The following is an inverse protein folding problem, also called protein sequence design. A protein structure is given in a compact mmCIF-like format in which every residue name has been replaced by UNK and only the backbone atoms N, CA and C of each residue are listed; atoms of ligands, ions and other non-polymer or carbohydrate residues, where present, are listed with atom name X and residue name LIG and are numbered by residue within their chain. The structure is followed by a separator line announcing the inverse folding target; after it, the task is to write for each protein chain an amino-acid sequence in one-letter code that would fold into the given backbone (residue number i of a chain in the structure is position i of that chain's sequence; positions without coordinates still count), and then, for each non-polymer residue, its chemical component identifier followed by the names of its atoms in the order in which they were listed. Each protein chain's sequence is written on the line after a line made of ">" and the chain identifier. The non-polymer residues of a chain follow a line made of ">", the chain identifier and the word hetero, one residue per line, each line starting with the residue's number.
data_IF_684329620239
#
_entry.id   IF_684329620239
#
_cell.length_a   1.000
_cell.length_b   1.000
_cell.length_c   1.000
_cell.angle_alpha   90.00
_cell.angle_beta   90.00
_cell.angle_gamma   90.00
#
_symmetry.space_group_name_H-M   'P 1'
#
loop_
_entity.id
_entity.type
_entity.pdbx_description
1 polymer ?
#
# COMPACT_ATOMS: atom_id res chain seq x y z
N UNK A 1 -21.44 -23.12 15.95
CA UNK A 1 -19.84 -22.25 16.11
C UNK A 1 -18.79 -21.81 14.96
N UNK A 2 -19.15 -22.55 14.31
CA UNK A 2 -18.26 -21.92 12.53
C UNK A 2 -18.77 -20.71 12.40
N UNK A 3 -20.31 -20.60 12.49
CA UNK A 3 -20.68 -19.12 11.79
C UNK A 3 -20.50 -18.37 12.68
N UNK A 4 -19.79 -18.06 13.62
CA UNK A 4 -20.00 -16.80 14.95
C UNK A 4 -18.15 -16.75 14.63
N UNK A 5 -16.95 -17.77 14.73
CA UNK A 5 -15.60 -17.60 13.54
C UNK A 5 -15.68 -16.79 12.85
N UNK A 6 -16.94 -17.49 11.33
CA UNK A 6 -16.69 -16.59 9.93
C UNK A 6 -17.31 -15.31 10.23
N UNK A 7 -17.92 -14.74 10.88
CA UNK A 7 -18.53 -13.41 11.08
C UNK A 7 -17.44 -12.68 11.46
N UNK A 8 -16.50 -13.24 12.77
CA UNK A 8 -15.53 -12.46 12.87
C UNK A 8 -14.20 -12.49 12.32
N UNK A 9 -14.29 -13.72 11.83
CA UNK A 9 -12.93 -13.36 10.54
C UNK A 9 -13.51 -12.41 9.79
N UNK A 10 -14.41 -12.15 8.72
CA UNK A 10 -14.78 -11.54 8.09
C UNK A 10 -15.17 -9.86 8.64
N UNK A 11 -15.51 -9.85 10.13
CA UNK A 11 -15.37 -8.59 10.48
C UNK A 11 -13.86 -7.63 10.85
N UNK A 12 -12.87 -9.13 10.93
CA UNK A 12 -11.40 -8.62 11.17
C UNK A 12 -11.33 -8.07 9.87
N UNK A 13 -11.31 -8.88 9.19
CA UNK A 13 -10.71 -8.77 7.45
C UNK A 13 -11.30 -6.92 7.04
N UNK A 14 -12.19 -6.76 7.23
CA UNK A 14 -12.34 -5.37 7.07
C UNK A 14 -12.04 -4.37 7.80
N UNK A 15 -11.35 -4.59 9.05
CA UNK A 15 -10.64 -3.98 9.67
C UNK A 15 -9.11 -3.46 9.32
N UNK A 16 -8.78 -4.68 8.58
CA UNK A 16 -7.45 -4.71 7.89
C UNK A 16 -7.31 -4.25 6.38
N UNK A 17 -8.19 -4.21 5.78
CA UNK A 17 -8.49 -3.14 5.21
C UNK A 17 -8.66 -1.80 4.97
N UNK A 18 -9.21 -1.76 5.98
CA UNK A 18 -9.57 0.22 6.48
C UNK A 18 -8.10 0.22 6.95
N UNK A 19 -7.06 -0.27 7.39
CA UNK A 19 -6.20 0.22 7.93
C UNK A 19 -6.04 0.43 9.63
N UNK A 20 -7.21 -0.31 9.51
CA UNK A 20 -7.28 -0.35 11.69
C UNK A 20 -7.21 -1.74 12.42
N UNK A 21 -5.60 -1.80 11.99
CA UNK A 21 -5.16 -2.86 12.52
C UNK A 21 -5.21 -3.09 13.98
N UNK A 22 -5.15 -2.69 14.63
CA UNK A 22 -5.37 -2.34 16.15
C UNK A 22 -7.06 -3.34 16.47
N UNK A 23 -7.51 -2.97 15.95
CA UNK A 23 -9.29 -3.27 16.02
C UNK A 23 -9.53 -4.91 15.61
N UNK A 24 -8.55 -4.96 13.97
CA UNK A 24 -8.71 -6.61 13.96
C UNK A 24 -7.84 -7.33 14.45
N UNK A 25 -6.81 -6.56 15.14
CA UNK A 25 -5.99 -7.56 16.45
C UNK A 25 -7.25 -7.89 17.59
N UNK A 26 -7.34 -7.41 18.13
CA UNK A 26 -8.58 -7.38 19.40
C UNK A 26 -9.63 -8.22 18.70
N UNK A 27 -10.11 -8.75 17.96
CA UNK A 27 -11.29 -9.89 17.09
C UNK A 27 -10.55 -10.60 17.19
N UNK A 28 -9.77 -10.93 16.40
CA UNK A 28 -8.63 -12.13 15.93
C UNK A 28 -8.19 -12.59 17.59
N UNK A 29 -7.56 -12.37 18.40
CA UNK A 29 -7.15 -13.20 19.51
C UNK A 29 -7.92 -14.01 20.29
N UNK A 30 -9.29 -13.70 20.73
CA UNK A 30 -10.30 -14.36 21.18
C UNK A 30 -10.57 -15.60 20.32
N UNK A 31 -10.43 -15.35 18.94
CA UNK A 31 -10.63 -16.32 18.00
C UNK A 31 -9.78 -17.26 17.64
N UNK A 32 -8.36 -16.98 17.64
CA UNK A 32 -7.44 -17.75 17.80
C UNK A 32 -7.22 -19.02 19.18
N UNK A 33 -7.59 -17.85 19.77
CA UNK A 33 -7.59 -18.96 21.50
C UNK A 33 -8.43 -20.09 21.18
N UNK A 34 -9.68 -19.48 20.61
CA UNK A 34 -11.27 -20.57 20.60
C UNK A 34 -10.77 -21.89 19.31
N UNK A 35 -9.75 -21.54 18.26
CA UNK A 35 -9.50 -22.46 17.35
C UNK A 35 -8.00 -22.15 17.09
N UNK A 36 -7.32 -22.82 17.49
CA UNK A 36 -5.45 -22.42 17.62
C UNK A 36 -5.14 -23.36 16.17
N UNK A 37 -5.83 -23.95 15.10
CA UNK A 37 -5.55 -24.38 13.90
C UNK A 37 -6.11 -23.97 13.05
N UNK A 38 -6.62 -22.59 13.02
CA UNK A 38 -7.39 -21.86 11.83
C UNK A 38 -6.59 -21.29 11.20
N UNK A 39 -6.42 -21.83 9.91
CA UNK A 39 -4.79 -21.33 9.00
C UNK A 39 -5.69 -19.73 8.66
N UNK A 40 -6.56 -19.58 8.18
CA UNK A 40 -7.51 -18.29 7.73
C UNK A 40 -7.37 -17.16 8.80
N UNK A 41 -7.79 -17.30 10.01
CA UNK A 41 -7.15 -16.60 11.72
C UNK A 41 -5.89 -16.04 11.49
N UNK A 42 -4.96 -17.00 11.76
CA UNK A 42 -3.51 -16.65 11.38
C UNK A 42 -3.14 -15.89 10.37
N UNK A 43 -3.68 -16.09 9.06
CA UNK A 43 -3.52 -15.27 8.05
C UNK A 43 -3.82 -13.89 7.97
N UNK A 44 -5.04 -13.23 8.60
CA UNK A 44 -5.31 -12.71 8.94
C UNK A 44 -4.63 -11.39 9.71
N UNK A 45 -4.17 -12.46 10.84
CA UNK A 45 -3.48 -11.94 12.10
C UNK A 45 -1.78 -11.44 11.51
N UNK A 46 -1.57 -12.29 10.44
CA UNK A 46 -0.21 -11.58 9.73
C UNK A 46 -0.12 -10.31 9.49
N UNK A 47 -1.77 -10.28 8.41
CA UNK A 47 -1.53 -8.83 7.84
C UNK A 47 -2.45 -7.52 8.92
N UNK A 48 -2.18 -8.12 10.10
CA UNK A 48 -3.11 -6.84 10.97
C UNK A 48 -1.71 -6.22 12.27
N UNK A 49 -0.71 -7.61 12.54
CA UNK A 49 0.32 -7.24 13.19
C UNK A 49 1.75 -6.20 12.48
N UNK A 50 1.76 -5.66 13.16
CA UNK A 50 3.05 -4.16 12.48
C UNK A 50 4.41 -4.97 12.93
N UNK A 51 4.42 -5.45 14.08
CA UNK A 51 6.17 -6.06 14.09
C UNK A 51 6.46 -7.27 13.60
N UNK A 52 7.21 -6.86 12.99
CA UNK A 52 7.89 -8.45 11.87
C UNK A 52 8.06 -9.26 12.74
N UNK A 53 8.65 -9.75 13.47
CA UNK A 53 9.02 -10.95 14.65
C UNK A 53 7.63 -11.46 14.47
N UNK A 54 6.41 -10.75 15.00
CA UNK A 54 5.13 -11.46 14.96
C UNK A 54 4.41 -11.52 13.57
N UNK A 55 4.35 -11.11 13.10
CA UNK A 55 3.86 -11.20 11.36
C UNK A 55 4.84 -12.86 11.37
N UNK A 56 5.78 -12.99 11.22
CA UNK A 56 6.93 -14.27 10.63
C UNK A 56 6.05 -15.12 11.69
N UNK A 57 6.20 -15.05 12.70
CA UNK A 57 5.25 -16.14 13.57
C UNK A 57 3.86 -16.54 13.03
N UNK A 58 2.96 -15.73 12.67
CA UNK A 58 1.51 -16.05 12.45
C UNK A 58 1.90 -16.80 10.79
N UNK A 59 2.97 -16.40 10.22
CA UNK A 59 2.84 -16.93 8.86
C UNK A 59 3.58 -18.82 9.36
N UNK A 60 4.41 -18.92 9.65
CA UNK A 60 4.52 -19.92 10.27
C UNK A 60 3.67 -21.03 10.78
N UNK A 61 3.06 -20.20 11.52
CA UNK A 61 1.30 -21.44 11.89
C UNK A 61 0.56 -21.40 10.64
N UNK A 62 0.59 -20.71 10.01
CA UNK A 62 -0.27 -21.01 8.38
C UNK A 62 0.50 -21.70 8.04
N UNK A 63 1.47 -21.74 7.86
CA UNK A 63 2.40 -22.90 6.98
C UNK A 63 2.26 -24.39 7.64
N UNK A 64 2.33 -23.83 8.98
CA UNK A 64 2.52 -25.71 10.32
C UNK A 64 0.61 -26.05 9.79
N UNK A 65 -0.15 -25.26 9.60
CA UNK A 65 -1.83 -25.83 9.63
C UNK A 65 -1.98 -26.32 7.99
N UNK A 66 -1.80 -25.39 7.19
CA UNK A 66 -1.75 -25.68 5.81
C UNK A 66 -0.41 -25.16 5.04
N UNK A 67 0.35 -26.74 4.43
CA UNK A 67 1.63 -26.04 4.08
C UNK A 67 1.18 -25.88 2.62
N UNK A 68 -0.02 -25.79 2.11
CA UNK A 68 -0.05 -25.28 0.69
C UNK A 68 -1.25 -24.06 0.85
N UNK A 69 -1.03 -23.18 1.60
CA UNK A 69 -2.18 -21.98 1.81
C UNK A 69 -1.51 -20.90 0.52
N UNK A 70 -2.73 -20.52 0.01
CA UNK A 70 -1.97 -19.54 -1.20
C UNK A 70 -1.58 -18.74 -1.16
N UNK A 71 -0.31 -18.19 -1.73
CA UNK A 71 0.69 -16.88 -1.70
C UNK A 71 0.98 -16.63 -0.04
N UNK A 72 1.25 -18.18 0.62
CA UNK A 72 1.97 -18.03 1.70
C UNK A 72 3.96 -18.07 1.87
N UNK A 73 3.87 -18.92 0.89
CA UNK A 73 5.29 -19.01 0.26
C UNK A 73 5.59 -17.49 0.03
N UNK A 74 5.12 -16.73 -0.72
CA UNK A 74 5.69 -15.86 -1.75
C UNK A 74 5.80 -14.25 -0.66
N UNK A 75 4.82 -14.17 0.56
CA UNK A 75 5.09 -13.54 1.50
C UNK A 75 6.52 -14.50 2.30
N UNK A 76 6.25 -15.64 2.82
CA UNK A 76 7.94 -16.00 3.50
C UNK A 76 9.08 -15.47 2.96
N UNK A 77 9.05 -15.94 1.24
CA UNK A 77 10.16 -15.30 0.88
C UNK A 77 10.78 -13.61 1.00
N UNK A 78 9.35 -12.80 0.49
CA UNK A 78 9.53 -11.55 0.56
C UNK A 78 9.49 -10.69 2.09
N UNK A 79 8.91 -11.74 3.53
CA UNK A 79 9.59 -11.47 4.49
C UNK A 79 10.98 -11.57 4.87
N UNK A 80 11.76 -12.37 4.35
CA UNK A 80 13.51 -13.15 4.11
C UNK A 80 13.90 -11.65 3.88
N UNK A 81 13.46 -11.09 2.30
CA UNK A 81 14.25 -10.51 1.80
C UNK A 81 14.04 -9.01 2.68
N UNK A 82 13.16 -8.74 3.31
CA UNK A 82 12.49 -7.31 4.05
C UNK A 82 13.23 -7.51 5.11
N UNK A 83 13.13 -8.31 6.26
CA UNK A 83 13.59 -8.46 7.20
C UNK A 83 14.30 -9.78 7.61
N UNK A 84 15.93 -9.60 6.99
CA UNK A 84 16.71 -10.59 7.73
C UNK A 84 16.22 -11.23 9.04
N UNK A 85 16.38 -12.96 9.25
CA UNK A 85 16.47 -13.25 10.03
C UNK A 85 17.82 -12.78 11.15
N UNK A 86 17.89 -12.13 12.58
CA UNK A 86 19.33 -12.02 13.13
C UNK A 86 20.40 -12.59 12.89
N UNK A 87 19.75 -14.30 12.76
CA UNK A 87 20.72 -14.96 12.61
C UNK A 87 21.49 -15.32 11.66
N UNK A 88 21.22 -14.67 10.64
CA UNK A 88 21.61 -14.27 9.02
C UNK A 88 22.92 -13.04 9.14
N UNK A 89 22.17 -12.04 9.97
CA UNK A 89 23.30 -11.01 9.78
C UNK A 89 24.83 -11.51 10.70
N UNK A 90 24.24 -12.08 11.58
CA UNK A 90 25.77 -12.75 12.71
C UNK A 90 26.36 -14.02 11.80
N UNK A 91 25.83 -14.67 10.48
CA UNK A 91 26.39 -15.42 9.78
C UNK A 91 27.46 -14.79 8.63
N UNK A 92 26.83 -13.81 8.17
CA UNK A 92 27.41 -12.87 6.94
C UNK A 92 28.59 -12.51 7.95
N UNK A 93 28.02 -11.84 9.26
CA UNK A 93 29.48 -11.39 9.76
C UNK A 93 30.75 -12.41 9.90
N UNK A 94 30.30 -13.26 10.14
CA UNK A 94 31.46 -14.54 10.48
C UNK A 94 32.22 -15.07 9.20
N UNK A 95 31.33 -14.89 8.40
CA UNK A 95 32.02 -15.51 6.92
C UNK A 95 33.19 -14.78 6.14
N UNK A 96 33.63 -13.55 6.90
CA UNK A 96 34.94 -12.50 6.68
C UNK A 96 36.33 -12.66 7.04
N UNK A 97 36.42 -13.58 8.02
CA UNK A 97 37.59 -13.29 9.23
C UNK A 97 38.62 -14.71 9.56
N UNK A 98 38.45 -15.71 8.30
CA UNK A 98 39.07 -17.02 7.95
C UNK A 98 40.12 -16.81 7.18
N UNK A 99 40.44 -15.30 6.70
CA UNK A 99 41.71 -15.06 5.99
C UNK A 99 43.12 -14.44 6.85
N UNK A 100 43.33 -14.72 8.34
CA UNK A 100 44.64 -14.53 8.63
C UNK A 100 44.60 -15.09 9.34
N UNK A 101 45.30 -16.19 9.44
CA UNK A 101 45.77 -17.47 9.68
C UNK A 101 47.66 -16.68 9.18
N UNK A 102 47.70 -15.53 10.57
CA UNK A 102 49.07 -15.29 10.59
C UNK A 102 49.43 -15.70 11.85
N UNK A 103 50.47 -16.67 11.67
CA UNK A 103 51.35 -17.60 12.89
C UNK A 103 51.38 -16.61 14.26
N UNK A 104 51.30 -17.40 15.23
CA UNK A 104 51.89 -17.59 16.44
C UNK A 104 52.39 -16.42 17.77
N UNK A 105 50.96 -17.30 18.56
CA UNK A 105 51.77 -17.11 20.17
C UNK A 105 51.31 -18.48 20.68
N UNK A 106 52.53 -18.78 21.23
CA UNK A 106 52.48 -20.32 21.75
C UNK A 106 51.93 -19.68 22.73
N UNK A 107 50.74 -20.12 23.39
CA UNK A 107 50.38 -20.02 24.88
C UNK A 107 50.68 -20.85 25.65
N UNK A 108 51.28 -20.98 27.05
CA UNK A 108 51.82 -21.96 27.59
C UNK A 108 50.89 -22.53 28.87
N UNK A 109 50.54 -24.00 29.29
CA UNK A 109 49.96 -24.85 29.52
C UNK A 109 49.68 -24.80 30.66
N UNK A 110 48.06 -24.27 30.44
CA UNK A 110 46.96 -24.20 32.28
C UNK A 110 47.02 -25.56 32.67
N UNK A 111 47.58 -26.02 33.84
CA UNK A 111 47.22 -27.04 34.91
C UNK A 111 45.93 -27.45 34.80
N UNK A 112 45.28 -28.40 33.97
CA UNK A 112 44.22 -28.57 34.02
C UNK A 112 43.87 -29.80 36.02
N UNK A 113 43.28 -29.26 36.49
CA UNK A 113 42.75 -30.01 37.63
C UNK A 113 40.83 -29.92 37.98
N UNK A 114 39.96 -30.27 37.23
CA UNK A 114 38.80 -30.60 37.67
C UNK A 114 38.62 -32.23 38.03
N UNK A 115 37.55 -32.28 39.17
CA UNK A 115 36.92 -33.54 39.29
C UNK A 115 36.13 -34.31 38.11
N UNK A 116 36.58 -35.54 37.91
CA UNK A 116 35.53 -36.17 37.42
C UNK A 116 33.78 -36.11 37.35
N UNK A 117 33.46 -35.61 36.42
CA UNK A 117 31.98 -35.98 36.63
C UNK A 117 31.65 -37.19 35.78
N UNK A 118 30.74 -38.06 36.59
CA UNK A 118 30.45 -39.30 35.82
C UNK A 118 29.62 -38.92 34.37
N UNK A 119 30.05 -39.05 33.63
CA UNK A 119 29.21 -39.64 32.44
C UNK A 119 28.41 -40.90 32.24
N UNK A 120 27.17 -40.25 32.16
CA UNK A 120 26.27 -41.38 31.29
C UNK A 120 25.28 -40.33 30.54
N UNK A 121 25.71 -39.61 29.41
CA UNK A 121 24.91 -39.63 28.36
C UNK A 121 24.44 -40.86 27.66
N UNK A 122 22.93 -40.74 27.40
CA UNK A 122 22.05 -41.50 26.51
C UNK A 122 22.37 -41.60 25.48
N UNK A 123 22.86 -42.51 24.73
CA UNK A 123 23.12 -43.03 23.07
C UNK A 123 22.22 -42.05 22.48
N UNK A 124 22.84 -41.66 21.15
CA UNK A 124 22.15 -41.37 20.76
C UNK A 124 21.60 -42.18 19.53
N UNK A 125 20.01 -41.75 19.62
CA UNK A 125 19.10 -42.87 18.79
C UNK A 125 19.89 -42.51 16.97
N UNK A 126 20.31 -43.58 16.67
CA UNK A 126 20.44 -43.40 15.03
C UNK A 126 18.98 -43.61 14.20
N UNK A 127 18.81 -42.22 14.09
CA UNK A 127 17.85 -41.78 13.31
C UNK A 127 17.71 -42.10 11.64
N UNK A 128 17.58 -43.36 11.00
CA UNK A 128 17.80 -44.11 9.97
C UNK A 128 17.21 -42.71 8.89
N UNK A 129 17.87 -42.19 7.77
CA UNK A 129 17.91 -41.11 7.05
C UNK A 129 17.27 -41.81 5.82
N UNK A 130 15.49 -41.97 5.28
CA UNK A 130 15.26 -42.29 4.08
C UNK A 130 16.42 -42.04 3.00
N UNK A 131 16.50 -42.43 2.18
CA UNK A 131 17.14 -42.37 0.72
C UNK A 131 16.76 -41.14 -0.18
N UNK A 132 17.46 -40.48 0.11
CA UNK A 132 17.26 -39.27 -0.89
C UNK A 132 17.55 -39.43 -2.56
N UNK A 133 16.31 -40.00 -3.49
CA UNK A 133 15.80 -39.96 -4.54
C UNK A 133 16.90 -39.13 -5.71
N UNK A 134 18.25 -39.47 -5.78
CA UNK A 134 19.08 -38.75 -6.80
C UNK A 134 18.52 -38.37 -8.03
N UNK A 135 18.32 -36.93 -8.02
CA UNK A 135 17.63 -36.52 -9.69
C UNK A 135 19.11 -36.12 -10.30
N UNK A 136 19.16 -37.22 -11.28
CA UNK A 136 20.02 -36.98 -12.34
C UNK A 136 19.98 -35.49 -13.49
N UNK A 137 20.15 -34.43 -12.96
CA UNK A 137 20.58 -33.74 -13.68
C UNK A 137 20.84 -33.54 -14.97
N UNK A 138 21.14 -34.58 -16.13
CA UNK A 138 21.25 -34.25 -17.58
C UNK A 138 20.40 -35.03 -18.58
N UNK A 139 19.51 -33.96 -18.84
CA UNK A 139 18.81 -34.40 -20.25
C UNK A 139 18.80 -33.12 -21.15
N UNK A 140 19.48 -33.21 -22.03
CA UNK A 140 19.87 -32.23 -22.79
C UNK A 140 18.51 -32.07 -23.25
N UNK A 141 18.00 -30.65 -23.58
CA UNK A 141 16.85 -29.76 -23.58
C UNK A 141 16.84 -30.07 -25.34
N UNK A 142 15.82 -30.96 -25.95
CA UNK A 142 15.33 -31.31 -27.22
C UNK A 142 14.80 -29.84 -27.30
N UNK A 143 15.00 -29.37 -27.99
CA UNK A 143 14.49 -28.17 -29.20
C UNK A 143 13.03 -28.73 -29.55
N UNK A 144 11.34 -28.11 -28.61
CA UNK A 144 10.50 -28.19 -29.79
C UNK A 144 9.97 -27.34 -30.39
N UNK A 145 10.58 -26.66 -31.21
CA UNK A 145 9.82 -26.18 -32.75
C UNK A 145 8.54 -26.62 -32.68
N UNK A 146 7.04 -26.06 -32.08
CA UNK A 146 6.17 -26.40 -32.49
C UNK A 146 5.61 -24.92 -32.53
N UNK A 147 5.54 -23.74 -33.87
CA UNK A 147 4.90 -23.48 -34.39
C UNK A 147 2.83 -23.87 -34.11
N UNK A 148 2.34 -23.01 -33.06
CA UNK A 148 1.41 -23.32 -33.18
C UNK A 148 0.50 -21.64 -34.02
N UNK A 149 -0.39 -21.87 -35.02
CA UNK A 149 -0.99 -20.68 -35.47
C UNK A 149 -1.66 -20.19 -34.70
N UNK A 150 -2.05 -18.74 -34.85
CA UNK A 150 -3.43 -18.02 -34.10
C UNK A 150 -4.65 -18.32 -34.86
N UNK A 151 -5.53 -19.24 -34.56
CA UNK A 151 -7.21 -19.15 -34.80
C UNK A 151 -7.30 -17.58 -34.62
N UNK A 152 -7.92 -16.76 -35.30
CA UNK A 152 -8.86 -15.52 -35.37
C UNK A 152 -9.94 -16.00 -34.65
N UNK A 153 -10.29 -15.98 -33.85
CA UNK A 153 -11.70 -15.85 -33.28
C UNK A 153 -12.74 -14.61 -33.72
N UNK A 154 -13.67 -14.23 -34.87
CA UNK A 154 -13.87 -13.61 -35.55
C UNK A 154 -15.52 -13.20 -35.15
N UNK A 155 -15.38 -12.90 -33.66
CA UNK A 155 -17.22 -13.14 -32.86
C UNK A 155 -17.14 -11.48 -32.62
N UNK A 156 -16.15 -10.54 -32.20
CA UNK A 156 -16.39 -9.22 -30.86
C UNK A 156 -16.71 -8.44 -31.67
N UNK A 157 -15.99 -8.09 -32.96
CA UNK A 157 -16.39 -6.29 -33.93
C UNK A 157 -17.48 -6.03 -34.23
N UNK A 158 -18.99 -6.52 -33.96
CA UNK A 158 -20.53 -6.18 -34.07
C UNK A 158 -20.43 -5.44 -32.86
N UNK A 159 -20.26 -5.66 -31.33
CA UNK A 159 -20.59 -5.25 -30.51
C UNK A 159 -20.02 -3.73 -30.14
N UNK A 160 -18.85 -3.93 -30.24
CA UNK A 160 -17.72 -2.33 -30.55
C UNK A 160 -18.55 -1.02 -31.43
N UNK A 161 -18.57 -1.82 -32.77
CA UNK A 161 -19.49 -0.38 -33.72
C UNK A 161 -20.46 -0.06 -32.99
N UNK A 162 -21.89 -1.18 -32.63
CA UNK A 162 -22.77 -0.47 -31.86
C UNK A 162 -22.95 0.70 -30.71
N UNK A 163 -21.64 0.66 -29.87
CA UNK A 163 -21.30 1.45 -28.73
C UNK A 163 -20.66 2.62 -29.45
N UNK A 164 -19.93 2.74 -30.02
CA UNK A 164 -19.56 4.14 -30.57
C UNK A 164 -20.65 4.62 -31.96
N UNK A 165 -21.33 3.88 -32.06
CA UNK A 165 -22.26 4.57 -32.84
C UNK A 165 -23.12 5.23 -31.61
N UNK A 166 -24.07 4.68 -30.78
CA UNK A 166 -24.80 5.33 -30.01
C UNK A 166 -24.48 6.65 -28.54
N UNK A 167 -22.99 6.49 -28.45
CA UNK A 167 -22.41 7.41 -27.72
C UNK A 167 -22.10 8.71 -28.93
N UNK A 168 -21.84 8.37 -30.33
CA UNK A 168 -21.63 9.63 -30.98
C UNK A 168 -23.02 10.36 -31.28
N UNK A 169 -24.29 9.98 -31.38
CA UNK A 169 -25.58 9.94 -31.45
C UNK A 169 -25.88 11.03 -29.76
N UNK A 170 -25.27 10.63 -28.84
CA UNK A 170 -25.79 11.29 -27.82
C UNK A 170 -25.09 12.21 -27.59
N UNK A 171 -23.55 12.67 -28.32
CA UNK A 171 -22.68 14.00 -28.17
C UNK A 171 -23.54 14.67 -29.03
N UNK A 172 -23.94 14.14 -30.14
CA UNK A 172 -24.43 15.19 -31.19
C UNK A 172 -25.77 15.75 -30.33
N UNK A 173 -26.47 14.88 -29.82
CA UNK A 173 -28.04 15.66 -29.25
C UNK A 173 -27.21 16.75 -28.31
N UNK A 174 -25.88 16.55 -27.11
CA UNK A 174 -25.84 17.25 -26.23
C UNK A 174 -24.87 18.66 -27.07
N UNK A 175 -24.49 18.51 -28.04
CA UNK A 175 -23.87 19.83 -28.91
C UNK A 175 -24.89 20.23 -29.63
N UNK A 176 -26.20 20.06 -29.82
CA UNK A 176 -26.79 20.89 -30.44
C UNK A 176 -28.20 20.89 -29.85
N UNK A 177 -28.37 21.50 -29.10
CA UNK A 177 -29.41 22.16 -28.00
C UNK A 177 -30.66 22.19 -28.86
N UNK A 178 -31.67 21.61 -29.79
CA UNK A 178 -32.74 22.13 -29.67
C UNK A 178 -33.66 23.81 -29.62
N UNK A 179 -33.39 24.73 -29.96
CA UNK A 179 -34.28 25.94 -29.70
C UNK A 179 -35.76 25.70 -28.98
N UNK A 180 -35.31 25.89 -27.73
CA UNK A 180 -36.95 25.70 -26.88
C UNK A 180 -37.39 26.69 -27.45
N UNK A 181 -38.58 26.95 -27.31
CA UNK A 181 -39.95 27.62 -27.57
C UNK A 181 -40.59 28.14 -26.66
N UNK A 182 -40.34 29.75 -26.30
CA UNK A 182 -40.75 30.28 -25.38
C UNK A 182 -42.21 30.45 -25.21
N UNK A 183 -42.37 29.86 -23.65
CA UNK A 183 -43.63 29.45 -23.03
C UNK A 183 -43.94 30.73 -21.64
N UNK A 184 -45.23 31.88 -22.01
CA UNK A 184 -45.20 32.54 -21.27
C UNK A 184 -45.07 32.67 -19.99
N UNK A 185 -45.29 34.02 -19.20
CA UNK A 185 -45.54 34.79 -18.02
C UNK A 185 -46.43 34.27 -17.49
N UNK A 186 -46.38 33.74 -15.92
CA UNK A 186 -48.13 33.89 -15.42
C UNK A 186 -47.43 34.28 -13.91
N UNK A 187 -48.21 35.17 -13.39
CA UNK A 187 -48.28 36.05 -12.06
C UNK A 187 -49.60 34.99 -11.27
N UNK A 188 -48.76 34.85 -10.22
CA UNK A 188 -49.75 34.54 -9.09
C UNK A 188 -49.09 34.51 -7.33
N UNK A 189 -49.56 35.34 -6.81
CA UNK A 189 -49.70 35.98 -5.63
C UNK A 189 -50.17 34.75 -4.41
N UNK A 190 -49.51 35.75 -3.35
CA UNK A 190 -49.89 34.75 -2.06
C UNK A 190 -51.07 34.58 -1.70
N UNK A 191 -51.50 33.66 -0.52
CA UNK A 191 -52.26 33.46 0.63
C UNK A 191 -51.76 32.96 1.74
N UNK A 192 -51.92 32.88 2.84
CA UNK A 192 -51.75 32.70 4.17
C UNK A 192 -52.75 31.93 4.15
N UNK A 193 -52.46 31.04 5.55
CA UNK A 193 -53.42 30.49 7.03
C UNK A 193 -53.57 28.85 7.13
N UNK A 194 -53.41 28.55 8.08
CA UNK A 194 -53.91 28.03 9.37
C UNK A 194 -53.91 26.11 9.54
N UNK A 195 -53.44 25.82 11.12
CA UNK A 195 -53.69 25.38 11.92
C UNK A 195 -53.76 23.39 12.29
N UNK A 196 -53.28 23.23 13.22
CA UNK A 196 -53.85 21.62 13.57
C UNK A 196 -53.39 20.30 13.35
N UNK A 197 -52.50 19.65 13.97
CA UNK A 197 -53.15 18.86 15.23
C UNK A 197 -52.33 18.14 16.24
N UNK A 198 -52.62 17.87 17.40
CA UNK A 198 -52.41 17.07 18.62
C UNK A 198 -52.97 15.91 18.95
N UNK A 199 -51.44 14.76 18.94
CA UNK A 199 -52.03 13.59 19.73
C UNK A 199 -51.02 13.00 20.91
N UNK A 200 -51.01 12.37 21.76
CA UNK A 200 -50.55 12.31 22.99
C UNK A 200 -50.22 11.23 23.54
N UNK A 201 -49.56 10.52 24.57
CA UNK A 201 -49.08 9.12 24.59
C UNK A 201 -49.49 7.70 25.53
N UNK A 202 -48.71 6.76 25.66
CA UNK A 202 -48.61 6.01 26.82
C UNK A 202 -47.90 5.88 27.74
N UNK A 203 -48.07 5.38 28.83
CA UNK A 203 -46.97 5.67 29.73
C UNK A 203 -46.76 4.11 30.65
N UNK A 204 -46.11 3.88 31.64
CA UNK A 204 -46.00 3.35 32.55
C UNK A 204 -45.27 1.85 32.57
N UNK A 205 -43.94 1.18 33.19
CA UNK A 205 -44.11 0.24 34.02
C UNK A 205 -42.86 0.13 35.04
N UNK A 206 -42.94 0.21 36.07
CA UNK A 206 -41.88 0.63 37.08
C UNK A 206 -41.68 -0.52 37.75
N UNK A 207 -40.49 -1.18 37.85
CA UNK A 207 -39.94 -2.36 38.93
C UNK A 207 -38.22 -1.89 39.58
N UNK A 208 -38.73 -1.88 40.90
CA UNK A 208 -37.89 -0.97 42.06
C UNK A 208 -37.03 -2.75 42.76
N UNK A 209 -35.83 -2.44 42.85
CA UNK A 209 -34.80 -3.32 43.23
C UNK A 209 -33.76 -2.65 44.01
N UNK A 210 -33.41 -2.12 45.23
CA UNK A 210 -32.47 -2.11 45.91
C UNK A 210 -30.77 -2.00 45.85
N UNK A 211 -30.03 -1.12 46.13
CA UNK A 211 -28.53 -0.57 46.68
C UNK A 211 -28.49 -2.08 47.61
N UNK A 212 -27.09 -2.18 47.85
CA UNK A 212 -26.13 -1.05 48.54
C UNK A 212 -24.56 -1.20 47.87
N UNK A 213 -23.86 -0.10 48.49
CA UNK A 213 -22.54 0.14 49.13
C UNK A 213 -21.83 0.74 48.14
N UNK A 214 -21.30 2.25 48.22
CA UNK A 214 -20.41 3.03 48.79
C UNK A 214 -19.38 2.38 48.44
N UNK A 215 -18.48 3.15 47.53
CA UNK A 215 -17.31 3.43 47.71
C UNK A 215 -16.60 4.98 47.60
N UNK A 216 -16.25 6.05 48.27
CA UNK A 216 -15.75 7.27 48.38
C UNK A 216 -14.73 7.79 48.03
N UNK A 217 -14.64 7.97 46.33
CA UNK A 217 -13.23 7.77 46.44
C UNK A 217 -13.54 9.41 45.59
N UNK A 218 -12.68 10.60 46.26
CA UNK A 218 -12.29 12.64 46.53
C UNK A 218 -11.98 12.72 44.89
N UNK A 219 -12.81 13.37 44.78
CA UNK A 219 -12.73 14.61 43.22
C UNK A 219 -11.72 15.47 43.71
N UNK A 220 -10.95 15.70 42.84
CA UNK A 220 -9.89 16.59 42.77
C UNK A 220 -10.46 18.09 42.12
N UNK A 221 -10.95 19.24 42.67
CA UNK A 221 -11.19 20.01 41.95
C UNK A 221 -10.20 21.04 41.37
N UNK A 222 -10.06 21.11 39.99
CA UNK A 222 -9.18 21.73 39.44
C UNK A 222 -9.45 22.81 38.95
N UNK A 223 -9.66 23.97 38.78
CA UNK A 223 -10.07 25.44 38.96
C UNK A 223 -9.08 25.82 37.97
N UNK A 224 -10.34 25.38 36.61
CA UNK A 224 -9.89 26.24 35.40
C UNK A 224 -10.50 27.38 35.22
N UNK A 225 -9.50 28.25 35.24
CA UNK A 225 -9.82 30.26 35.34
C UNK A 225 -10.22 30.27 33.85
N UNK A 226 -11.59 30.72 33.35
CA UNK A 226 -11.90 31.22 32.12
C UNK A 226 -11.17 32.70 31.96
N UNK A 227 -10.11 32.67 31.37
CA UNK A 227 -9.75 33.77 30.94
C UNK A 227 -10.25 34.32 29.77
N UNK A 228 -11.47 35.55 29.48
CA UNK A 228 -12.08 36.34 28.08
C UNK A 228 -11.03 36.48 27.21
N UNK A 229 -10.89 35.68 26.27
CA UNK A 229 -9.51 36.42 25.62
C UNK A 229 -10.76 36.95 24.05
N UNK A 230 -10.70 38.26 24.09
CA UNK A 230 -11.49 39.43 23.14
C UNK A 230 -11.12 38.94 21.75
N UNK A 231 -12.52 38.00 21.13
CA UNK A 231 -12.23 38.31 19.46
C UNK A 231 -11.23 39.52 18.83
N UNK A 232 -10.31 39.15 17.96
CA UNK A 232 -10.09 40.58 16.76
C UNK A 232 -11.00 40.41 15.80
N UNK A 233 -10.81 41.32 14.97
CA UNK A 233 -12.43 41.52 13.90
C UNK A 233 -11.46 40.82 13.00
N UNK A 234 -12.44 40.07 11.83
CA UNK A 234 -12.29 39.28 10.63
C UNK A 234 -11.43 40.57 9.72
N UNK A 235 -9.90 40.04 9.30
CA UNK A 235 -9.21 40.65 8.16
C UNK A 235 -9.41 40.05 7.50
N UNK A 236 -9.20 40.72 6.13
CA UNK A 236 -10.24 39.99 5.33
C UNK A 236 -8.68 39.29 4.54
N UNK A 237 -9.07 37.69 4.64
CA UNK A 237 -7.93 36.91 4.09
C UNK A 237 -7.84 37.00 2.46
N UNK A 238 -6.85 37.55 2.06
CA UNK A 238 -6.89 37.71 0.53
C UNK A 238 -6.71 36.17 0.18
N UNK A 239 -7.60 35.61 -0.26
CA UNK A 239 -7.67 34.33 -1.39
C UNK A 239 -6.60 34.60 -2.50
N UNK A 240 -5.29 34.03 -1.98
CA UNK A 240 -4.08 34.36 -3.44
C UNK A 240 -4.45 33.10 -4.14
N UNK A 241 -5.29 33.70 -5.06
CA UNK A 241 -5.30 32.98 -6.32
C UNK A 241 -4.20 32.42 -6.77
N UNK A 242 -3.72 30.89 -6.97
CA UNK A 242 -2.32 30.87 -7.16
C UNK A 242 -2.02 31.84 -8.93
N UNK A 243 -0.77 32.62 -8.78
CA UNK A 243 -0.62 32.91 -9.79
C UNK A 243 -0.65 31.84 -10.89
N UNK A 244 -1.05 31.86 -12.55
CA UNK A 244 -1.43 31.01 -13.23
C UNK A 244 0.18 31.07 -13.55
N UNK A 245 1.36 30.07 -13.62
CA UNK A 245 2.61 30.39 -13.67
C UNK A 245 2.48 30.24 -15.24
N UNK A 246 3.06 30.83 -16.18
CA UNK A 246 3.22 31.16 -17.49
C UNK A 246 2.84 29.87 -18.05
N UNK A 247 1.72 29.93 -19.04
CA UNK A 247 1.33 29.12 -19.91
C UNK A 247 1.62 28.61 -20.88
N UNK A 248 2.46 29.55 -21.66
CA UNK A 248 3.08 29.56 -22.85
C UNK A 248 4.28 28.36 -23.00
N UNK A 249 5.20 28.03 -22.15
CA UNK A 249 6.37 26.61 -21.96
C UNK A 249 6.16 25.76 -22.00
N UNK A 250 5.19 25.47 -20.82
CA UNK A 250 3.94 24.21 -20.37
C UNK A 250 3.65 23.08 -21.99
N UNK A 251 3.54 23.76 -22.75
CA UNK A 251 3.13 23.35 -24.32
C UNK A 251 3.96 22.26 -24.69
N UNK A 252 5.57 22.93 -24.78
CA UNK A 252 6.60 21.78 -25.83
C UNK A 252 6.70 20.52 -24.46
N UNK A 253 6.99 20.83 -23.21
CA UNK A 253 7.58 20.54 -22.34
C UNK A 253 6.19 18.81 -22.37
N UNK A 254 5.47 19.27 -22.03
CA UNK A 254 4.37 17.92 -21.67
C UNK A 254 4.18 17.36 -23.20
N UNK A 255 4.67 17.65 -24.46
CA UNK A 255 4.81 17.19 -25.26
C UNK A 255 5.83 15.79 -25.49
N UNK A 256 6.85 16.56 -25.13
CA UNK A 256 7.98 15.82 -24.95
C UNK A 256 7.87 14.68 -24.02
N UNK A 257 7.40 14.81 -22.95
CA UNK A 257 7.35 14.19 -21.41
C UNK A 257 6.04 13.19 -21.69
N UNK A 258 4.64 13.68 -22.70
CA UNK A 258 4.24 12.55 -23.40
C UNK A 258 4.65 11.50 -24.43
N UNK A 259 5.42 11.98 -24.99
CA UNK A 259 6.27 11.10 -25.62
C UNK A 259 7.20 9.94 -25.25
N UNK A 260 7.92 10.39 -24.46
CA UNK A 260 8.41 9.35 -23.54
C UNK A 260 7.71 8.75 -22.62
N UNK A 261 6.54 9.00 -22.41
CA UNK A 261 5.60 8.39 -21.59
C UNK A 261 4.79 7.67 -22.51
N UNK A 262 4.34 7.00 -23.58
CA UNK A 262 3.84 6.94 -24.78
C UNK A 262 3.38 5.11 -24.68
N UNK A 263 4.32 4.78 -24.21
CA UNK A 263 4.14 2.99 -23.36
C UNK A 263 3.22 2.87 -22.18
N UNK A 264 2.69 4.07 -21.59
CA UNK A 264 1.84 4.06 -20.30
C UNK A 264 0.76 4.85 -20.24
N UNK A 265 -0.18 4.22 -19.32
CA UNK A 265 -1.64 5.00 -19.57
C UNK A 265 -1.83 6.35 -18.66
N UNK A 266 -1.55 7.14 -18.92
CA UNK A 266 -1.57 8.19 -18.11
C UNK A 266 -2.95 8.33 -17.16
N UNK A 267 -2.87 9.58 -16.48
CA UNK A 267 -4.32 9.57 -15.59
C UNK A 267 -4.84 11.36 -16.68
N UNK A 268 -5.64 11.56 -16.17
CA UNK A 268 -6.70 13.24 -16.20
C UNK A 268 -5.35 13.86 -15.76
N UNK A 269 -5.05 15.20 -16.56
CA UNK A 269 -4.12 15.68 -15.68
C UNK A 269 -2.44 15.27 -15.60
N UNK A 270 -2.14 14.27 -16.87
CA UNK A 270 -1.18 13.34 -16.76
C UNK A 270 0.58 13.93 -16.43
N UNK A 271 0.47 15.08 -16.51
CA UNK A 271 1.70 16.29 -15.89
C UNK A 271 1.10 17.52 -14.95
N UNK A 272 1.63 17.40 -13.79
CA UNK A 272 1.73 18.65 -13.07
C UNK A 272 3.20 18.99 -12.58
N UNK A 273 3.05 20.62 -12.19
CA UNK A 273 4.08 21.59 -11.36
C UNK A 273 3.26 21.03 -10.03
N UNK A 274 4.23 20.79 -9.06
CA UNK A 274 3.43 20.43 -7.65
C UNK A 274 4.38 21.22 -6.37
N UNK A 275 4.37 22.20 -5.38
CA UNK A 275 5.51 22.38 -4.63
C UNK A 275 5.51 21.68 -3.49
N UNK A 276 6.70 20.94 -3.08
CA UNK A 276 6.79 19.90 -2.10
C UNK A 276 7.95 20.14 -1.01
N UNK A 277 8.14 19.40 0.00
CA UNK A 277 9.06 19.62 0.94
C UNK A 277 10.46 19.77 0.03
N UNK A 278 10.55 19.06 -0.91
CA UNK A 278 12.00 19.30 -1.83
C UNK A 278 12.18 20.33 -2.44
N UNK A 279 11.27 20.87 -2.97
CA UNK A 279 10.81 22.43 -3.87
C UNK A 279 9.60 21.83 -4.87
N UNK A 280 9.74 23.02 -5.94
CA UNK A 280 8.53 22.39 -7.19
C UNK A 280 9.27 21.04 -8.37
N UNK A 281 8.11 20.16 -8.11
CA UNK A 281 8.67 18.45 -8.74
C UNK A 281 7.39 18.82 -9.77
N UNK A 282 7.79 18.52 -11.26
CA UNK A 282 7.24 17.78 -12.25
C UNK A 282 6.84 16.32 -12.14
N UNK A 283 5.80 16.14 -11.81
CA UNK A 283 4.89 14.90 -11.62
C UNK A 283 4.24 14.18 -12.30
N UNK A 284 4.58 13.56 -13.15
CA UNK A 284 3.64 12.35 -14.25
C UNK A 284 2.81 11.68 -13.45
N UNK A 285 1.49 11.74 -13.91
CA UNK A 285 0.49 10.66 -13.02
C UNK A 285 -0.03 9.78 -14.18
N UNK A 286 0.49 8.51 -13.43
CA UNK A 286 0.25 7.20 -14.51
C UNK A 286 -0.53 6.11 -13.84
N UNK A 287 -1.20 5.78 -14.54
CA UNK A 287 -2.54 5.06 -14.39
C UNK A 287 -1.99 3.62 -13.90
N UNK A 288 -2.23 2.98 -12.84
CA UNK A 288 -1.26 1.46 -12.60
C UNK A 288 -3.05 0.90 -11.32
N UNK A 289 -2.64 -0.62 -11.45
CA UNK A 289 -3.58 -1.29 -10.38
C UNK A 289 -2.20 -1.41 -8.90
N UNK A 290 -3.16 -1.48 -7.87
CA UNK A 290 -2.11 -1.96 -6.57
C UNK A 290 -1.43 -3.42 -6.99
N UNK A 291 -0.27 -3.12 -5.62
CA UNK A 291 0.26 -4.62 -5.65
C UNK A 291 1.10 -4.66 -6.85
N UNK A 292 1.46 -5.95 -7.32
CA UNK A 292 2.81 -6.35 -8.21
C UNK A 292 3.08 -5.25 -9.32
N UNK A 293 1.84 -4.96 -10.24
CA UNK A 293 1.53 -3.59 -11.06
C UNK A 293 2.34 -2.32 -10.46
N UNK A 294 2.09 -1.97 -9.65
CA UNK A 294 2.53 -0.41 -9.57
C UNK A 294 4.43 -0.48 -9.22
N UNK A 295 4.55 -1.75 -8.09
CA UNK A 295 6.05 -2.13 -8.54
C UNK A 295 6.87 -2.62 -9.44
N UNK A 296 5.76 -2.49 -10.30
CA UNK A 296 6.84 -3.48 -11.89
C UNK A 296 7.03 -1.85 -12.80
N UNK A 297 5.72 -1.24 -12.49
CA UNK A 297 5.44 0.04 -13.38
C UNK A 297 6.66 0.95 -12.87
N UNK A 298 6.60 1.18 -11.54
CA UNK A 298 7.37 2.06 -11.09
C UNK A 298 8.85 2.49 -11.80
N UNK A 299 9.88 1.63 -11.65
CA UNK A 299 11.18 1.77 -12.77
C UNK A 299 10.80 2.16 -13.36
N UNK A 300 10.18 1.64 -14.68
CA UNK A 300 10.22 1.90 -16.25
C UNK A 300 9.42 3.05 -16.25
N UNK A 301 8.56 3.94 -15.35
CA UNK A 301 8.06 5.17 -15.57
C UNK A 301 9.58 6.05 -15.06
N UNK A 302 10.16 5.92 -13.84
CA UNK A 302 11.09 6.94 -13.29
C UNK A 302 12.30 6.65 -14.22
N UNK A 303 12.37 5.46 -15.04
CA UNK A 303 13.48 5.48 -16.68
C UNK A 303 13.21 6.45 -17.41
N UNK A 304 11.95 6.51 -17.64
CA UNK A 304 11.80 7.30 -18.74
C UNK A 304 11.29 8.80 -18.78
N UNK A 305 10.62 8.59 -17.51
CA UNK A 305 10.93 10.65 -16.92
C UNK A 305 12.28 11.02 -17.06
N UNK A 306 13.53 10.18 -16.62
CA UNK A 306 14.75 10.20 -16.67
C UNK A 306 15.31 11.02 -17.59
N UNK A 307 14.86 10.20 -18.89
CA UNK A 307 15.22 10.84 -20.69
C UNK A 307 14.57 11.97 -20.65
N UNK A 308 13.74 12.50 -20.19
CA UNK A 308 13.26 13.98 -20.47
C UNK A 308 13.78 14.93 -19.44
N UNK A 309 14.31 14.71 -18.53
CA UNK A 309 14.63 15.27 -17.05
C UNK A 309 15.23 16.83 -17.25
N UNK A 310 15.84 16.73 -18.65
CA UNK A 310 16.27 18.24 -19.12
C UNK A 310 15.17 19.07 -19.68
N UNK A 311 14.35 18.42 -20.09
CA UNK A 311 12.97 19.25 -20.72
C UNK A 311 12.09 19.63 -19.45
N UNK A 312 12.34 19.34 -18.27
CA UNK A 312 11.44 19.84 -17.25
C UNK A 312 11.75 21.35 -16.99
N UNK A 313 11.00 22.12 -16.50
CA UNK A 313 11.04 23.38 -16.08
C UNK A 313 12.10 24.32 -15.47
N UNK A 314 12.47 25.11 -15.51
CA UNK A 314 13.66 25.31 -14.94
C UNK A 314 13.40 25.58 -13.12
N UNK A 315 11.58 25.97 -13.09
CA UNK A 315 11.48 26.13 -11.93
C UNK A 315 11.38 25.22 -10.94
N UNK A 316 11.69 23.74 -12.07
CA UNK A 316 11.34 22.14 -11.12
C UNK A 316 12.82 21.74 -10.61
N UNK A 317 12.90 22.12 -9.28
CA UNK A 317 13.94 21.37 -8.99
C UNK A 317 14.01 19.60 -8.53
N UNK A 318 12.89 18.82 -9.16
CA UNK A 318 12.85 17.24 -9.29
C UNK A 318 12.01 17.05 -9.99
N UNK A 319 12.06 15.87 -10.59
CA UNK A 319 11.22 14.91 -11.34
C UNK A 319 10.65 13.70 -10.91
N UNK A 320 9.30 13.75 -11.01
CA UNK A 320 8.91 11.99 -10.41
C UNK A 320 7.52 11.51 -10.76
N UNK A 321 7.01 10.61 -10.11
CA UNK A 321 5.85 9.88 -11.04
C UNK A 321 4.94 9.45 -9.45
N UNK A 322 3.74 9.87 -10.30
CA UNK A 322 2.48 9.31 -8.80
C UNK A 322 1.78 8.22 -9.83
N UNK A 323 1.73 7.00 -9.07
CA UNK A 323 0.95 6.04 -9.72
C UNK A 323 -0.12 6.26 -9.06
N UNK A 324 -1.19 6.33 -10.27
CA UNK A 324 -2.39 6.32 -9.28
C UNK A 324 -3.51 5.36 -9.87
N UNK A 325 -4.55 5.03 -9.32
CA UNK A 325 -5.40 3.67 -9.51
C UNK A 325 -6.52 4.89 -10.10
N UNK A 326 -6.79 4.68 -12.11
CA UNK A 326 -7.65 5.24 -12.56
C UNK A 326 -9.28 4.86 -12.40
N UNK A 327 -9.51 4.24 -11.54
CA UNK A 327 -10.66 3.64 -11.42
C UNK A 327 -11.11 4.58 -10.65
N UNK A 328 -10.62 4.97 -8.58
CA UNK A 328 -11.00 6.00 -7.93
C UNK A 328 -10.29 6.91 -8.02
N UNK A 329 -8.89 7.42 -8.92
CA UNK A 329 -8.58 8.45 -8.25
C UNK A 329 -7.64 8.39 -7.26
N UNK A 330 -7.17 7.61 -6.69
CA UNK A 330 -6.32 7.26 -5.40
C UNK A 330 -4.79 7.05 -5.58
N UNK A 331 -4.23 7.90 -4.92
CA UNK A 331 -2.69 8.00 -5.02
C UNK A 331 -2.43 6.36 -4.38
N UNK A 332 -1.40 5.48 -5.24
CA UNK A 332 -1.06 4.90 -4.39
C UNK A 332 0.38 4.55 -4.08
N UNK A 333 1.51 5.09 -5.35
CA UNK A 333 2.67 5.65 -4.66
C UNK A 333 3.20 6.89 -5.45
N UNK A 334 3.84 7.64 -4.61
CA UNK A 334 4.61 9.13 -5.21
C UNK A 334 5.86 8.75 -4.81
N UNK A 335 6.61 8.76 -6.26
CA UNK A 335 8.59 9.19 -5.77
C UNK A 335 9.06 10.13 -6.52
N UNK A 336 9.95 10.84 -6.21
CA UNK A 336 10.72 12.01 -6.81
C UNK A 336 12.47 11.26 -6.70
N UNK A 337 12.81 12.24 -7.52
CA UNK A 337 14.18 12.41 -7.50
C UNK A 337 14.86 13.78 -8.21
N UNK A 338 16.09 14.43 -7.37
CA UNK A 338 15.94 15.41 -7.88
C UNK A 338 16.36 15.59 -9.98
N UNK A 339 16.44 16.89 -10.07
CA UNK A 339 16.44 16.93 -11.65
C UNK A 339 17.74 16.40 -12.07
N UNK A 340 18.95 16.83 -11.45
CA UNK A 340 20.26 16.79 -11.81
C UNK A 340 20.73 15.49 -11.38
N UNK A 341 20.33 14.40 -10.73
CA UNK A 341 20.16 13.16 -10.44
C UNK A 341 19.47 12.49 -11.70
N UNK A 342 18.75 12.63 -12.24
CA UNK A 342 17.86 12.11 -13.46
C UNK A 342 18.86 12.73 -14.64
N UNK A 343 19.21 14.04 -14.91
CA UNK A 343 20.03 14.24 -16.07
C UNK A 343 21.28 13.50 -15.99
N UNK A 344 21.75 13.07 -14.67
CA UNK A 344 23.39 12.21 -14.76
C UNK A 344 23.11 10.70 -14.63
N UNK A 345 21.59 10.08 -14.67
CA UNK A 345 21.25 8.93 -15.12
C UNK A 345 21.16 8.88 -16.60
N UNK A 346 20.34 9.89 -17.12
CA UNK A 346 20.32 9.55 -18.42
C UNK A 346 21.22 10.00 -19.69
N UNK A 347 22.39 9.92 -18.57
CA UNK A 347 23.30 10.74 -19.63
C UNK A 347 24.43 9.36 -19.19
N UNK A 348 23.74 8.60 -18.79
CA UNK A 348 24.81 7.39 -17.94
C UNK A 348 25.87 7.56 -16.53
N UNK A 349 25.42 8.63 -16.10
CA UNK A 349 26.44 8.63 -15.15
C UNK A 349 26.13 8.21 -13.73
N UNK A 350 24.98 7.51 -14.21
CA UNK A 350 24.82 6.40 -12.98
C UNK A 350 24.25 5.41 -13.40
N UNK A 351 24.49 4.08 -12.25
CA UNK A 351 23.58 2.77 -12.90
C UNK A 351 22.43 3.26 -12.21
N UNK A 352 21.49 2.07 -12.63
CA UNK A 352 20.20 2.10 -12.33
C UNK A 352 19.63 1.84 -10.98
N UNK A 353 20.60 1.02 -10.51
CA UNK A 353 20.36 0.78 -8.81
C UNK A 353 21.16 2.18 -7.60
N UNK A 354 21.87 2.99 -8.28
CA UNK A 354 22.54 4.21 -7.46
C UNK A 354 21.31 5.14 -7.45
N UNK A 355 20.76 5.10 -9.30
CA UNK A 355 19.79 5.70 -9.53
C UNK A 355 18.52 5.83 -8.80
N UNK A 356 17.81 4.39 -8.53
CA UNK A 356 16.97 3.65 -7.74
C UNK A 356 17.14 4.66 -6.06
N UNK A 357 18.25 4.25 -5.91
CA UNK A 357 18.58 4.68 -4.41
C UNK A 357 18.61 5.93 -3.94
N UNK A 358 18.26 7.13 -5.27
CA UNK A 358 18.40 8.30 -5.07
C UNK A 358 16.53 8.71 -5.12
N UNK A 359 15.83 7.26 -4.92
CA UNK A 359 14.35 7.80 -5.14
C UNK A 359 13.38 8.40 -3.25
N UNK A 360 13.05 9.30 -3.56
CA UNK A 360 12.36 9.75 -2.03
C UNK A 360 10.62 9.43 -2.52
N UNK A 361 10.28 8.77 -1.30
CA UNK A 361 8.81 8.53 -1.40
C UNK A 361 8.18 9.94 -0.72
N UNK A 362 7.56 10.39 -1.58
CA UNK A 362 6.82 11.49 -1.46
C UNK A 362 5.31 11.58 -0.53
N UNK A 363 4.72 11.76 0.79
CA UNK A 363 3.50 11.28 1.34
C UNK A 363 2.42 12.50 1.18
#
# INVERSE_FOLDING_TARGET
>A
MSDDIQSKLSKAFEHVEGGRVEDAVEILKPVLEAAPDNADAWWIYLHAVSDPAEARRALGEVLRIAPDYPGAAEIQDLMNIEFPSEGQEREALTLGDDSASLDGESLPPVPLSMPETPSRLPEPIQRSTPAVPQYDVSRPIAESSQRAAPRRSMGGTLVILGVVAASLVLVFLLLNPSPADSVPTLTVEATSVVDNTTETPPSIVAQDTSIPETLTIAEATTETTEESISTPPADATNEVTPDVLDTQNSGTVAAEVRDALADFRLAPNAISLEELGTGIVMVANVCSSPGREARTLLPAVMQALAGVADAAPDTATAVGTRLVNCEDGTSLVTVSTLRDTAIAYASGGLTSEEYAAQWTAIR
#
